data_IF_951326580546
#
_entry.id   IF_951326580546
#
_cell.length_a   1.000
_cell.length_b   1.000
_cell.length_c   1.000
_cell.angle_alpha   90.00
_cell.angle_beta   90.00
_cell.angle_gamma   90.00
#
_symmetry.space_group_name_H-M   'P 1'
#
loop_
_entity.id
_entity.type
_entity.pdbx_description
1 polymer ?
#
# COMPACT_ATOMS: atom_id res chain seq x y z
N UNK A 1 33.20 -4.30 1.01
CA UNK A 1 32.05 -3.97 0.23
C UNK A 1 31.99 -4.90 -1.44
N UNK A 2 31.00 -5.50 -1.30
CA UNK A 2 30.88 -6.70 -2.39
C UNK A 2 30.70 -5.93 -3.45
N UNK A 3 31.15 -5.75 -4.33
CA UNK A 3 31.24 -5.33 -5.73
C UNK A 3 29.89 -5.44 -6.34
N UNK A 4 28.64 -4.92 -6.71
CA UNK A 4 27.38 -5.49 -6.75
C UNK A 4 27.68 -4.70 -8.44
N UNK A 5 26.79 -6.13 -9.30
CA UNK A 5 27.14 -5.65 -10.69
C UNK A 5 25.68 -4.91 -11.07
N UNK A 6 26.33 -3.74 -12.04
CA UNK A 6 24.94 -3.06 -12.14
C UNK A 6 24.20 -3.47 -13.42
N UNK A 7 22.99 -3.21 -12.96
CA UNK A 7 21.43 -3.25 -13.84
C UNK A 7 21.63 -1.93 -14.80
N UNK A 8 21.22 -2.27 -16.02
CA UNK A 8 21.24 -1.47 -16.47
C UNK A 8 19.64 -1.24 -17.79
N UNK A 9 19.12 -2.50 -17.68
CA UNK A 9 18.05 -2.81 -18.74
C UNK A 9 16.86 -1.75 -18.46
N UNK A 10 16.06 -0.82 -18.35
CA UNK A 10 15.55 0.14 -18.06
C UNK A 10 13.84 -0.80 -18.28
N UNK A 11 12.93 -0.06 -17.45
CA UNK A 11 11.89 -0.99 -17.73
C UNK A 11 10.95 -0.13 -18.86
N UNK A 12 10.50 -0.64 -19.88
CA UNK A 12 9.50 0.09 -20.52
C UNK A 12 8.41 0.54 -19.85
N UNK A 13 8.23 1.88 -19.53
CA UNK A 13 6.69 2.36 -19.13
C UNK A 13 5.89 2.63 -19.82
N UNK A 14 5.85 2.15 -21.03
CA UNK A 14 4.34 1.62 -21.70
C UNK A 14 3.46 0.70 -21.05
N UNK A 15 4.24 -0.28 -19.74
CA UNK A 15 3.75 -1.48 -19.19
C UNK A 15 3.99 -1.47 -17.86
N UNK A 16 4.83 -0.04 -17.32
CA UNK A 16 4.65 -0.10 -15.89
C UNK A 16 5.75 -0.65 -15.01
N UNK A 17 5.75 -0.84 -14.19
CA UNK A 17 6.75 -1.31 -13.08
C UNK A 17 5.54 -1.79 -11.66
N UNK A 18 5.88 -3.34 -11.51
CA UNK A 18 4.75 -3.76 -10.35
C UNK A 18 5.82 -3.86 -9.17
N UNK A 19 5.56 -3.04 -8.36
CA UNK A 19 6.15 -3.58 -6.66
C UNK A 19 5.17 -4.71 -6.27
N UNK A 20 5.51 -5.35 -5.77
CA UNK A 20 5.18 -6.25 -4.48
C UNK A 20 5.77 -6.51 -3.29
N UNK A 21 4.90 -5.94 -2.01
CA UNK A 21 4.97 -6.39 -0.60
C UNK A 21 4.54 -7.43 -0.18
N UNK A 22 5.43 -8.50 0.35
CA UNK A 22 5.26 -9.50 0.97
C UNK A 22 5.41 -9.54 2.67
N UNK A 23 4.15 -9.47 3.15
CA UNK A 23 4.69 -9.94 4.49
C UNK A 23 4.28 -10.94 5.02
N UNK A 24 3.99 -11.85 6.25
CA UNK A 24 4.42 -13.20 6.39
C UNK A 24 3.29 -13.18 8.02
N UNK A 25 2.50 -13.76 8.27
CA UNK A 25 1.92 -13.64 9.87
C UNK A 25 1.23 -14.82 9.34
N UNK A 26 1.06 -15.67 10.91
CA UNK A 26 0.52 -16.67 11.42
C UNK A 26 -0.81 -15.90 11.88
N UNK A 27 -1.94 -16.65 11.79
CA UNK A 27 -3.65 -16.07 11.97
C UNK A 27 -3.44 -17.30 12.61
N UNK A 28 -3.22 -17.30 13.99
CA UNK A 28 -4.06 -18.88 14.56
C UNK A 28 -5.77 -18.16 15.01
N UNK A 29 -6.66 -18.91 14.42
CA UNK A 29 -8.41 -18.60 14.36
C UNK A 29 -9.16 -19.55 14.89
N UNK A 30 -9.62 -19.64 16.13
CA UNK A 30 -10.63 -20.39 17.21
C UNK A 30 -12.03 -20.57 16.10
N UNK A 31 -12.39 -21.40 16.75
CA UNK A 31 -14.38 -21.47 16.43
C UNK A 31 -15.05 -20.91 16.35
N UNK A 32 -14.74 -20.01 17.00
CA UNK A 32 -15.44 -18.29 17.48
C UNK A 32 -15.12 -17.38 16.57
N UNK A 33 -13.85 -17.10 16.19
CA UNK A 33 -13.41 -16.34 15.02
C UNK A 33 -12.85 -15.71 15.94
N UNK A 34 -12.37 -15.67 17.01
CA UNK A 34 -11.53 -15.01 18.04
C UNK A 34 -9.68 -15.21 17.24
N UNK A 35 -9.05 -14.38 17.38
CA UNK A 35 -7.26 -14.62 16.32
C UNK A 35 -6.25 -14.32 17.05
N UNK A 36 -5.47 -14.97 17.31
CA UNK A 36 -4.24 -14.37 17.76
C UNK A 36 -3.31 -14.28 16.36
N UNK A 37 -2.83 -13.14 16.34
CA UNK A 37 -1.84 -12.71 14.80
C UNK A 37 -0.38 -12.45 15.13
N UNK A 38 0.43 -13.68 14.60
CA UNK A 38 2.31 -13.31 14.64
C UNK A 38 3.12 -12.81 13.57
N UNK A 39 3.61 -11.34 13.20
CA UNK A 39 4.18 -11.59 12.21
C UNK A 39 5.54 -12.17 11.97
N UNK A 40 5.61 -12.96 11.59
CA UNK A 40 7.08 -13.73 11.22
C UNK A 40 8.05 -13.24 10.50
N UNK A 41 7.91 -11.82 9.89
CA UNK A 41 9.01 -11.33 9.66
C UNK A 41 9.14 -9.51 9.92
N UNK A 42 10.06 -9.16 9.71
CA UNK A 42 10.66 -7.35 10.21
C UNK A 42 10.07 -6.74 9.28
N UNK A 43 10.43 -6.84 8.44
CA UNK A 43 9.98 -5.72 6.99
C UNK A 43 9.34 -7.24 6.04
N UNK A 44 8.50 -6.75 5.04
CA UNK A 44 8.26 -7.02 4.24
C UNK A 44 9.47 -7.62 2.68
N UNK A 45 9.28 -8.49 2.37
CA UNK A 45 10.04 -9.01 1.14
C UNK A 45 9.53 -7.92 -0.03
N UNK A 46 10.15 -7.51 -0.77
CA UNK A 46 10.08 -6.04 -1.76
C UNK A 46 10.50 -7.28 -3.11
N UNK A 47 9.23 -7.10 -4.26
CA UNK A 47 9.42 -7.92 -5.08
C UNK A 47 9.20 -7.04 -6.28
N UNK A 48 9.95 -6.49 -7.63
CA UNK A 48 9.89 -5.77 -8.81
C UNK A 48 9.92 -6.87 -10.11
N UNK A 49 8.78 -6.33 -10.65
CA UNK A 49 8.42 -6.84 -12.14
C UNK A 49 8.51 -5.98 -13.09
N UNK A 50 8.84 -5.97 -14.26
CA UNK A 50 9.21 -5.12 -15.07
C UNK A 50 9.78 -6.12 -16.56
N UNK A 51 8.84 -5.63 -17.55
CA UNK A 51 9.34 -5.65 -18.80
C UNK A 51 10.70 -4.77 -19.05
N UNK A 52 11.56 -5.03 -19.89
CA UNK A 52 12.69 -3.95 -20.12
C UNK A 52 12.71 -4.71 -22.37
N UNK A 53 12.85 -3.36 -22.73
CA UNK A 53 12.92 -3.26 -24.51
C UNK A 53 14.60 -2.97 -24.64
N UNK A 54 15.10 -4.31 -25.42
CA UNK A 54 16.99 -3.92 -25.88
C UNK A 54 16.53 -4.00 -27.35
N UNK A 55 17.96 -3.47 -27.77
CA UNK A 55 17.83 -2.49 -28.84
C UNK A 55 19.50 -3.23 -29.18
N UNK A 56 19.73 -3.63 -30.64
CA UNK A 56 21.07 -3.76 -31.07
C UNK A 56 22.25 -4.34 -30.00
N UNK A 57 23.60 -3.11 -29.85
CA UNK A 57 24.44 -3.16 -28.55
C UNK A 57 23.73 -3.27 -27.24
N UNK A 58 23.11 -2.40 -26.67
CA UNK A 58 22.40 -2.65 -25.89
C UNK A 58 21.62 -4.23 -25.30
N UNK A 59 21.34 -4.64 -26.40
CA UNK A 59 20.81 -6.32 -26.33
C UNK A 59 21.74 -6.83 -25.80
N UNK A 60 23.13 -6.67 -26.80
CA UNK A 60 23.99 -7.61 -26.79
C UNK A 60 24.74 -7.57 -25.37
N UNK A 61 24.81 -6.15 -25.06
CA UNK A 61 25.62 -6.07 -23.51
C UNK A 61 24.61 -6.89 -22.04
N UNK A 62 23.56 -6.51 -22.29
CA UNK A 62 22.86 -7.29 -21.13
C UNK A 62 22.41 -9.01 -21.56
N UNK A 63 23.03 -9.45 -22.56
CA UNK A 63 22.78 -10.43 -22.53
C UNK A 63 24.00 -11.27 -22.14
N UNK A 64 25.28 -11.37 -21.99
CA UNK A 64 26.48 -11.03 -21.63
C UNK A 64 26.54 -10.48 -19.75
N UNK A 65 25.90 -9.76 -20.01
CA UNK A 65 25.99 -9.55 -18.40
C UNK A 65 25.23 -10.84 -17.45
N UNK A 66 23.83 -10.87 -18.22
CA UNK A 66 22.84 -12.09 -17.90
C UNK A 66 24.18 -13.42 -17.81
N UNK A 67 24.64 -13.90 -18.93
CA UNK A 67 25.89 -14.91 -19.02
C UNK A 67 26.87 -14.73 -17.73
N UNK A 68 27.47 -13.84 -17.54
CA UNK A 68 28.30 -13.29 -16.31
C UNK A 68 27.65 -13.33 -14.21
N UNK A 69 26.65 -12.93 -14.83
CA UNK A 69 25.86 -12.84 -13.16
C UNK A 69 24.39 -13.37 -12.91
N UNK A 70 23.97 -14.15 -13.85
CA UNK A 70 22.73 -14.21 -13.80
C UNK A 70 22.35 -14.39 -12.11
N UNK A 71 22.96 -15.73 -11.65
CA UNK A 71 22.75 -16.20 -9.94
C UNK A 71 23.22 -15.35 -9.14
N UNK A 72 23.87 -14.12 -9.55
CA UNK A 72 24.34 -13.00 -8.76
C UNK A 72 23.09 -11.87 -7.76
N UNK A 73 23.94 -11.68 -7.02
CA UNK A 73 23.48 -10.11 -6.51
C UNK A 73 23.86 -8.66 -7.53
N UNK A 74 22.73 -8.14 -7.56
CA UNK A 74 22.88 -6.87 -8.69
C UNK A 74 22.27 -5.94 -8.01
N UNK A 75 23.31 -4.61 -8.64
CA UNK A 75 22.84 -3.24 -7.93
C UNK A 75 21.54 -3.15 -8.97
N UNK A 76 20.22 -2.99 -8.23
CA UNK A 76 19.41 -2.79 -8.95
C UNK A 76 18.32 -1.62 -8.59
N UNK A 77 18.52 -0.70 -9.81
CA UNK A 77 18.05 0.49 -9.61
C UNK A 77 16.75 0.60 -9.26
N UNK A 78 15.83 1.00 -8.36
CA UNK A 78 14.04 1.45 -8.17
C UNK A 78 14.08 2.36 -8.68
N UNK A 79 13.46 1.71 -10.24
CA UNK A 79 12.99 3.00 -11.19
C UNK A 79 11.27 3.92 -10.91
N UNK A 80 11.14 3.66 -9.87
CA UNK A 80 9.71 4.42 -9.43
C UNK A 80 10.22 5.64 -8.95
N UNK A 81 11.53 5.75 -8.09
CA UNK A 81 12.56 6.59 -7.25
C UNK A 81 13.31 7.35 -7.75
N UNK A 82 13.20 7.37 -9.32
CA UNK A 82 14.19 8.76 -10.26
C UNK A 82 13.93 9.68 -9.99
N UNK A 83 15.06 10.75 -9.69
CA UNK A 83 14.33 11.82 -9.76
C UNK A 83 15.81 12.55 -10.77
N UNK A 84 15.08 13.43 -11.82
CA UNK A 84 15.78 14.19 -13.31
C UNK A 84 16.26 15.41 -12.41
N UNK A 85 17.80 15.57 -12.30
CA UNK A 85 18.55 16.85 -12.20
C UNK A 85 18.15 18.51 -12.75
N UNK A 86 17.67 19.58 -12.73
CA UNK A 86 17.35 20.53 -12.76
C UNK A 86 18.70 21.10 -13.22
N UNK A 87 19.81 21.38 -12.71
CA UNK A 87 21.00 21.86 -12.75
C UNK A 87 21.96 20.77 -13.50
N UNK A 88 23.26 21.37 -14.36
CA UNK A 88 24.09 20.11 -14.13
C UNK A 88 25.02 20.15 -12.72
N UNK A 89 25.49 19.19 -12.77
CA UNK A 89 26.45 18.79 -11.51
C UNK A 89 28.04 18.62 -11.75
N UNK A 90 28.78 19.28 -11.89
CA UNK A 90 30.41 19.02 -12.07
C UNK A 90 30.79 17.89 -11.53
N UNK A 91 32.16 17.36 -12.03
CA UNK A 91 32.99 16.32 -11.60
C UNK A 91 33.58 17.42 -10.49
N UNK A 92 33.80 16.37 -9.27
CA UNK A 92 34.23 16.72 -8.20
C UNK A 92 33.20 17.39 -7.15
N UNK A 93 32.14 17.23 -7.69
CA UNK A 93 30.55 17.21 -6.31
C UNK A 93 30.87 16.72 -5.52
N UNK A 94 30.50 16.61 -4.54
CA UNK A 94 30.16 15.33 -2.82
C UNK A 94 28.86 15.72 -2.40
N UNK A 95 28.31 16.84 -3.49
CA UNK A 95 26.64 16.70 -2.64
C UNK A 95 25.68 16.78 -4.01
N UNK A 96 24.29 15.87 -4.03
CA UNK A 96 23.16 16.08 -5.08
C UNK A 96 22.23 16.86 -4.47
N UNK A 97 21.82 17.72 -5.14
CA UNK A 97 20.53 18.59 -4.43
C UNK A 97 19.04 18.08 -5.03
N UNK A 98 18.80 17.33 -4.25
CA UNK A 98 17.83 16.25 -4.33
C UNK A 98 16.33 15.66 -3.47
N UNK A 99 15.24 16.18 -3.52
CA UNK A 99 14.08 15.76 -2.46
C UNK A 99 14.41 14.50 -2.17
N UNK A 100 14.83 14.28 -0.96
CA UNK A 100 14.78 12.63 -0.38
C UNK A 100 13.77 12.15 -0.10
N UNK A 101 12.63 12.88 0.56
CA UNK A 101 11.25 12.35 0.97
C UNK A 101 10.86 11.51 0.21
N UNK A 102 10.19 10.61 0.82
CA UNK A 102 9.48 9.55 -0.27
C UNK A 102 10.13 8.26 -1.55
N UNK A 103 11.96 8.61 -1.57
CA UNK A 103 12.62 7.79 -2.21
C UNK A 103 13.40 6.98 -1.31
N UNK A 104 13.46 5.78 -2.24
CA UNK A 104 14.43 4.59 -1.12
C UNK A 104 15.89 5.09 -1.10
N UNK A 105 16.16 6.40 -0.69
CA UNK A 105 17.56 6.18 -0.25
C UNK A 105 17.98 5.68 1.26
N UNK A 106 18.62 5.11 1.31
CA UNK A 106 19.43 5.11 2.50
C UNK A 106 20.96 5.20 2.78
N UNK A 107 21.12 5.99 3.99
CA UNK A 107 22.69 6.32 4.40
C UNK A 107 23.36 4.61 4.27
N UNK A 108 24.63 4.70 3.27
CA UNK A 108 25.67 3.92 3.07
C UNK A 108 25.10 3.04 1.81
N UNK A 109 23.58 3.41 1.38
CA UNK A 109 23.39 3.23 0.37
C UNK A 109 23.75 3.06 -1.09
N UNK A 110 23.43 2.84 -2.04
CA UNK A 110 23.98 3.52 -3.75
C UNK A 110 23.23 3.89 -4.24
N UNK A 111 23.49 4.85 -5.08
CA UNK A 111 22.69 5.65 -6.14
C UNK A 111 23.64 5.28 -7.22
N UNK A 112 22.71 5.17 -8.10
CA UNK A 112 23.20 5.30 -9.98
C UNK A 112 22.63 7.20 -10.03
N UNK A 113 23.38 7.10 -11.32
CA UNK A 113 23.66 8.57 -11.70
C UNK A 113 23.44 8.42 -13.61
N UNK A 114 22.68 8.47 -14.31
CA UNK A 114 22.59 8.07 -15.82
C UNK A 114 22.37 9.17 -16.43
N UNK A 115 22.81 9.99 -17.94
CA UNK A 115 22.57 10.74 -18.46
C UNK A 115 20.96 10.95 -19.25
N UNK A 116 20.47 9.84 -19.20
CA UNK A 116 19.01 9.69 -20.11
C UNK A 116 18.76 8.28 -19.66
N UNK A 117 17.50 7.65 -19.71
CA UNK A 117 16.89 6.39 -20.26
C UNK A 117 16.97 5.37 -20.73
N UNK A 118 18.05 5.60 -21.84
CA UNK A 118 18.75 4.48 -22.75
C UNK A 118 19.56 3.53 -21.63
N UNK A 119 19.67 1.96 -22.28
CA UNK A 119 20.83 1.25 -21.33
C UNK A 119 21.75 1.46 -21.94
N UNK A 120 21.90 2.39 -23.34
CA UNK A 120 23.37 2.87 -23.79
C UNK A 120 24.13 4.33 -22.78
N UNK A 121 23.34 4.53 -21.81
CA UNK A 121 23.49 5.50 -21.12
C UNK A 121 24.91 5.83 -20.48
N UNK A 122 25.80 6.62 -20.44
CA UNK A 122 26.42 7.11 -19.34
C UNK A 122 25.80 6.90 -17.85
N UNK A 123 26.82 5.78 -17.16
CA UNK A 123 26.32 5.59 -16.22
C UNK A 123 27.29 5.52 -14.60
N UNK A 124 26.67 5.58 -13.49
CA UNK A 124 28.08 5.76 -12.42
C UNK A 124 27.73 5.15 -11.40
N UNK A 125 28.08 4.93 -10.75
CA UNK A 125 27.08 4.88 -9.00
C UNK A 125 28.15 5.30 -7.89
N UNK A 126 27.43 5.58 -7.15
CA UNK A 126 28.21 6.14 -5.96
C UNK A 126 27.46 5.75 -4.72
N UNK A 127 28.16 6.07 -3.21
CA UNK A 127 27.64 5.55 -1.80
C UNK A 127 27.06 7.07 -1.81
N UNK A 128 26.38 7.03 -1.29
CA UNK A 128 25.58 8.05 0.34
C UNK A 128 26.25 7.64 1.58
N UNK A 129 27.04 8.97 1.86
CA UNK A 129 27.41 9.24 2.77
C UNK A 129 26.31 9.50 4.04
N UNK A 130 25.05 10.47 3.51
CA UNK A 130 24.37 11.33 4.54
C UNK A 130 23.16 11.73 3.43
N UNK A 131 21.81 11.92 4.26
CA UNK A 131 20.47 12.09 3.84
C UNK A 131 19.95 13.34 4.16
N UNK A 132 19.96 14.34 3.96
CA UNK A 132 18.87 15.65 4.55
C UNK A 132 17.66 15.42 3.61
N UNK A 133 17.20 16.12 3.57
CA UNK A 133 15.13 16.56 3.01
C UNK A 133 15.50 16.57 1.80
N UNK A 134 16.48 17.44 1.50
CA UNK A 134 16.47 18.28 0.15
C UNK A 134 18.27 18.07 -0.79
N UNK A 135 18.85 17.13 0.01
CA UNK A 135 20.40 16.82 -0.54
C UNK A 135 20.97 15.29 -0.33
N UNK A 136 21.20 14.39 -0.85
CA UNK A 136 22.50 13.63 -0.61
C UNK A 136 23.72 13.79 -0.44
N UNK A 137 24.37 13.09 0.55
CA UNK A 137 26.20 13.59 0.51
C UNK A 137 26.15 12.09 0.00
N UNK A 138 27.67 12.52 -0.70
CA UNK A 138 28.80 11.31 -1.49
C UNK A 138 29.52 10.87 -0.84
N UNK A 139 30.18 9.53 -0.74
CA UNK A 139 31.40 9.37 0.26
C UNK A 139 32.31 9.67 -0.27
N UNK A 140 32.51 9.78 -2.01
CA UNK A 140 33.51 10.41 -2.68
C UNK A 140 33.31 11.22 -3.91
N UNK A 141 33.97 12.14 -4.39
CA UNK A 141 33.26 13.10 -5.13
C UNK A 141 32.95 12.30 -6.69
N UNK A 142 32.43 13.22 -7.65
CA UNK A 142 31.85 12.42 -8.64
C UNK A 142 33.39 12.57 -9.95
N UNK A 143 33.50 11.56 -10.77
CA UNK A 143 34.38 11.57 -11.63
C UNK A 143 34.12 12.33 -12.59
N UNK A 144 32.89 12.24 -13.28
CA UNK A 144 32.15 13.08 -14.41
C UNK A 144 30.91 14.33 -14.31
N UNK A 145 31.25 14.77 -15.20
CA UNK A 145 30.10 16.22 -15.06
C UNK A 145 28.29 15.21 -15.26
N UNK A 146 27.54 15.48 -14.82
CA UNK A 146 26.27 15.41 -15.23
C UNK A 146 25.47 16.42 -15.74
N UNK A 147 24.53 16.51 -16.97
CA UNK A 147 24.03 17.59 -17.39
C UNK A 147 23.20 17.85 -16.52
N UNK A 148 22.20 19.07 -16.54
CA UNK A 148 20.39 19.15 -16.36
C UNK A 148 19.67 17.84 -17.43
N UNK A 149 18.90 17.28 -16.56
CA UNK A 149 17.62 16.31 -17.33
C UNK A 149 18.75 15.07 -16.91
N UNK A 150 19.90 14.96 -16.22
CA UNK A 150 20.44 13.53 -15.87
C UNK A 150 19.94 12.80 -14.24
N UNK A 151 19.34 11.40 -14.85
CA UNK A 151 18.66 10.69 -13.84
C UNK A 151 19.31 10.67 -12.64
N UNK A 152 18.67 10.07 -11.71
CA UNK A 152 19.13 9.46 -10.19
C UNK A 152 18.08 8.70 -9.64
N UNK A 153 19.14 7.60 -9.51
CA UNK A 153 17.89 6.67 -8.96
C UNK A 153 18.61 5.77 -7.83
N UNK A 154 17.99 5.92 -6.83
CA UNK A 154 18.10 4.90 -5.50
C UNK A 154 18.48 3.29 -6.00
N UNK A 155 19.52 2.94 -5.36
CA UNK A 155 20.28 1.03 -5.83
C UNK A 155 20.03 0.45 -4.42
N UNK A 156 19.07 -0.41 -5.01
CA UNK A 156 19.21 -1.74 -4.08
C UNK A 156 19.60 -3.19 -4.34
N UNK A 157 20.34 -3.43 -3.39
CA UNK A 157 20.85 -5.15 -3.78
C UNK A 157 20.17 -5.90 -4.27
N UNK A 158 19.83 -6.28 -5.12
CA UNK A 158 18.52 -7.15 -5.64
C UNK A 158 19.20 -8.86 -5.76
N UNK A 159 18.07 -9.78 -6.05
CA UNK A 159 18.58 -11.16 -6.53
C UNK A 159 17.44 -11.24 -7.89
N UNK A 160 17.73 -11.77 -9.03
CA UNK A 160 16.94 -12.25 -9.93
C UNK A 160 16.08 -13.51 -9.21
N UNK A 161 15.04 -13.64 -9.40
CA UNK A 161 14.00 -14.56 -8.67
C UNK A 161 13.94 -16.02 -9.72
N UNK A 162 14.30 -15.70 -10.89
CA UNK A 162 14.13 -16.52 -12.08
C UNK A 162 15.46 -15.91 -13.33
N UNK A 163 15.88 -16.48 -13.94
CA UNK A 163 16.77 -16.10 -15.32
C UNK A 163 15.11 -15.53 -16.31
N UNK A 164 15.31 -14.15 -16.39
CA UNK A 164 14.79 -13.46 -17.38
C UNK A 164 14.58 -14.02 -18.38
N UNK A 165 12.83 -14.16 -18.65
CA UNK A 165 12.34 -14.51 -20.21
C UNK A 165 12.71 -13.88 -21.20
N UNK A 166 13.48 -14.49 -21.68
CA UNK A 166 13.90 -13.29 -23.76
C UNK A 166 12.69 -13.59 -24.57
N UNK A 167 12.18 -13.07 -24.88
CA UNK A 167 11.59 -12.74 -26.12
C UNK A 167 12.66 -12.14 -27.57
N UNK A 168 12.50 -12.75 -28.79
CA UNK A 168 13.35 -12.59 -29.83
C UNK A 168 12.47 -12.12 -30.51
N UNK A 169 12.02 -10.32 -30.68
CA UNK A 169 11.21 -10.16 -31.70
C UNK A 169 12.05 -9.80 -33.32
N UNK A 170 13.35 -9.43 -32.86
CA UNK A 170 14.10 -9.89 -34.47
C UNK A 170 15.28 -10.15 -33.96
N UNK A 171 16.36 -10.15 -34.62
CA UNK A 171 17.47 -10.21 -34.85
C UNK A 171 18.54 -9.59 -34.02
N UNK A 172 18.02 -8.18 -33.66
CA UNK A 172 18.46 -6.96 -32.88
C UNK A 172 17.75 -6.63 -31.96
N UNK A 173 16.51 -6.88 -31.61
CA UNK A 173 15.46 -6.61 -30.75
C UNK A 173 14.87 -7.69 -29.58
N UNK A 174 15.20 -7.30 -28.37
CA UNK A 174 14.70 -8.18 -27.68
C UNK A 174 13.86 -8.07 -26.29
N UNK A 175 12.76 -8.96 -26.32
CA UNK A 175 12.21 -8.00 -24.60
C UNK A 175 12.68 -8.96 -23.59
N UNK A 176 12.91 -8.22 -22.74
CA UNK A 176 13.27 -9.58 -21.71
C UNK A 176 11.96 -9.19 -20.23
N UNK A 177 11.34 -10.01 -19.74
CA UNK A 177 10.72 -10.29 -18.73
C UNK A 177 11.28 -10.26 -17.42
N UNK A 178 11.42 -9.40 -16.59
CA UNK A 178 12.80 -9.42 -15.09
C UNK A 178 12.16 -9.61 -14.19
N UNK A 179 12.28 -10.40 -13.21
CA UNK A 179 11.98 -10.43 -11.81
C UNK A 179 13.02 -10.36 -10.72
N UNK A 180 12.76 -9.30 -9.52
CA UNK A 180 14.08 -9.12 -8.95
C UNK A 180 13.48 -9.19 -7.58
N UNK A 181 13.56 -9.61 -6.60
CA UNK A 181 13.79 -9.88 -5.07
C UNK A 181 15.11 -9.14 -4.78
N UNK A 182 14.93 -7.59 -3.32
CA UNK A 182 15.49 -7.09 -2.97
C UNK A 182 16.27 -8.02 -2.11
N UNK A 183 17.90 -8.06 -1.71
CA UNK A 183 18.13 -9.00 -0.84
C UNK A 183 18.51 -8.59 0.30
N UNK A 184 18.03 -7.42 0.95
CA UNK A 184 18.28 -7.28 2.32
C UNK A 184 16.91 -6.60 2.92
N UNK A 185 17.08 -5.82 3.92
CA UNK A 185 15.96 -5.81 4.46
C UNK A 185 15.42 -4.42 4.51
N UNK A 186 14.28 -4.23 4.38
CA UNK A 186 13.40 -3.20 3.77
C UNK A 186 12.58 -2.80 4.84
N UNK A 187 13.45 -1.62 5.96
CA UNK A 187 13.43 -0.94 6.58
C UNK A 187 12.31 0.03 6.20
N UNK A 188 11.39 0.69 7.04
CA UNK A 188 10.47 1.92 6.26
C UNK A 188 10.74 2.65 7.85
N UNK A 189 11.86 3.85 7.67
CA UNK A 189 11.72 4.48 8.80
C UNK A 189 10.61 5.54 9.34
N UNK A 190 9.77 5.76 8.61
CA UNK A 190 8.96 6.72 9.17
C UNK A 190 7.68 5.73 9.79
N UNK A 191 6.79 6.27 10.77
CA UNK A 191 5.92 5.70 11.25
C UNK A 191 5.01 6.53 11.16
N UNK A 192 3.55 6.01 10.56
CA UNK A 192 2.90 7.36 10.12
C UNK A 192 1.91 7.18 11.36
N UNK A 193 1.45 9.13 11.48
CA UNK A 193 0.69 9.26 12.45
C UNK A 193 -0.71 8.88 11.88
N UNK A 194 -1.46 7.82 12.46
CA UNK A 194 -2.50 7.56 11.90
C UNK A 194 -3.62 8.16 13.05
N UNK A 195 -4.72 8.85 12.79
CA UNK A 195 -5.84 8.86 13.68
C UNK A 195 -6.32 7.79 14.02
N UNK A 196 -6.75 7.91 15.62
CA UNK A 196 -6.67 7.19 16.43
C UNK A 196 -8.37 6.82 16.84
N UNK A 197 -8.95 5.96 16.87
CA UNK A 197 -10.41 5.47 17.10
C UNK A 197 -10.24 4.04 18.18
N UNK A 198 -11.19 4.52 19.43
CA UNK A 198 -10.86 3.33 20.44
C UNK A 198 -9.49 2.89 20.61
N UNK A 199 -8.64 3.09 20.29
CA UNK A 199 -7.23 2.49 20.94
C UNK A 199 -6.66 1.95 19.01
N UNK A 200 -7.62 1.89 17.81
CA UNK A 200 -7.05 1.06 17.16
C UNK A 200 -6.81 2.81 15.80
N UNK A 201 -6.12 2.66 14.82
CA UNK A 201 -6.01 3.41 14.18
C UNK A 201 -7.37 3.09 12.85
N UNK A 202 -7.45 4.53 11.94
CA UNK A 202 -8.11 4.63 11.16
C UNK A 202 -8.05 4.79 9.65
N UNK A 203 -8.94 3.78 9.29
CA UNK A 203 -8.60 4.28 7.51
C UNK A 203 -8.95 5.29 6.83
N UNK A 204 -8.62 6.49 6.95
CA UNK A 204 -8.91 7.69 6.32
C UNK A 204 -8.84 8.06 4.43
N UNK A 205 -8.00 7.28 3.65
CA UNK A 205 -7.74 7.46 2.71
C UNK A 205 -8.54 6.89 1.82
N UNK A 206 -9.33 7.46 0.90
CA UNK A 206 -10.35 6.99 0.40
C UNK A 206 -10.39 6.00 -0.43
N UNK A 207 -11.02 5.49 -0.63
CA UNK A 207 -11.77 3.91 -1.98
C UNK A 207 -11.71 4.55 -3.53
N UNK A 208 -10.91 4.70 -4.05
CA UNK A 208 -11.53 4.48 -6.02
C UNK A 208 -12.60 3.98 -5.82
N UNK A 209 -13.68 4.65 -6.05
CA UNK A 209 -14.93 4.00 -6.91
C UNK A 209 -14.75 4.03 -8.40
N UNK A 210 -13.94 4.29 -9.39
CA UNK A 210 -13.48 3.92 -10.44
C UNK A 210 -13.66 2.51 -11.18
N UNK A 211 -13.59 1.77 -10.50
CA UNK A 211 -14.32 0.17 -10.46
C UNK A 211 -14.97 -0.55 -9.69
N UNK A 212 -15.63 -1.10 -9.57
CA UNK A 212 -16.85 -1.73 -8.65
C UNK A 212 -15.94 -2.30 -7.61
N UNK A 213 -15.94 -2.39 -6.37
CA UNK A 213 -15.45 -2.61 -5.20
C UNK A 213 -16.17 -4.42 -4.54
N UNK A 214 -15.41 -4.85 -4.57
CA UNK A 214 -15.82 -6.22 -3.67
C UNK A 214 -16.41 -6.16 -2.41
N UNK A 215 -17.58 -6.43 -1.60
CA UNK A 215 -18.03 -6.68 -0.28
C UNK A 215 -18.79 -7.82 -0.21
N UNK A 216 -18.41 -8.47 0.78
CA UNK A 216 -18.78 -10.05 1.14
C UNK A 216 -18.97 -10.00 2.87
N UNK A 217 -19.89 -10.80 3.37
CA UNK A 217 -20.14 -11.05 4.71
C UNK A 217 -19.93 -12.80 4.57
N UNK A 218 -19.00 -13.05 6.10
CA UNK A 218 -18.38 -14.45 5.95
C UNK A 218 -18.55 -15.14 7.03
N UNK A 219 -19.90 -15.83 7.32
CA UNK A 219 -20.45 -16.73 8.60
C UNK A 219 -19.03 -17.53 8.71
N UNK A 220 -19.00 -18.34 10.08
CA UNK A 220 -17.78 -19.52 9.75
C UNK A 220 -18.93 -20.44 10.43
N UNK A 221 -19.50 -21.13 9.13
CA UNK A 221 -20.39 -22.55 9.54
C UNK A 221 -19.18 -23.77 9.54
N UNK A 222 -19.95 -24.39 10.09
CA UNK A 222 -19.53 -26.10 10.60
C UNK A 222 -20.88 -26.82 10.07
N UNK A 223 -20.50 -27.73 9.23
CA UNK A 223 -21.66 -28.27 8.86
C UNK A 223 -21.36 -30.14 9.22
N UNK A 224 -22.25 -30.95 9.39
CA UNK A 224 -22.14 -32.31 9.56
C UNK A 224 -22.83 -33.12 9.01
N UNK A 225 -22.80 -33.66 7.78
CA UNK A 225 -23.89 -34.44 6.56
C UNK A 225 -23.24 -35.30 7.01
N UNK A 226 -24.07 -36.68 7.67
CA UNK A 226 -24.60 -37.98 7.44
C UNK A 226 -24.86 -39.01 6.17
N UNK A 227 -24.99 -37.98 5.30
CA UNK A 227 -25.16 -38.54 3.58
C UNK A 227 -26.52 -39.33 3.99
N UNK A 228 -27.64 -39.33 4.85
CA UNK A 228 -28.79 -40.23 5.29
C UNK A 228 -29.85 -39.42 5.69
N UNK A 229 -29.32 -38.16 7.14
CA UNK A 229 -30.27 -37.58 7.54
C UNK A 229 -29.97 -35.89 6.63
N UNK A 230 -31.35 -34.82 7.46
CA UNK A 230 -30.68 -33.71 7.12
C UNK A 230 -29.53 -33.38 7.63
N UNK A 231 -28.14 -32.26 6.71
CA UNK A 231 -27.48 -32.07 7.64
C UNK A 231 -27.21 -31.42 8.73
N UNK A 232 -26.78 -31.27 9.60
CA UNK A 232 -26.49 -30.29 10.58
C UNK A 232 -25.98 -29.36 10.61
N UNK A 233 -26.36 -27.84 10.53
CA UNK A 233 -25.19 -26.46 10.59
C UNK A 233 -25.19 -25.96 11.84
N UNK A 234 -24.20 -25.20 12.04
CA UNK A 234 -23.82 -24.48 13.62
C UNK A 234 -23.03 -23.61 12.79
N UNK A 235 -23.60 -22.03 12.61
CA UNK A 235 -22.41 -21.27 12.78
C UNK A 235 -21.99 -20.93 14.56
N UNK A 236 -20.86 -21.03 14.22
CA UNK A 236 -19.91 -21.40 15.23
C UNK A 236 -19.28 -19.83 15.86
N UNK A 237 -19.73 -18.49 15.33
CA UNK A 237 -19.30 -17.40 15.91
C UNK A 237 -20.47 -16.38 16.04
N UNK A 238 -21.60 -16.99 15.56
CA UNK A 238 -22.79 -16.27 15.54
C UNK A 238 -23.27 -14.96 14.95
N UNK A 239 -22.17 -14.60 13.91
CA UNK A 239 -21.87 -13.84 13.02
C UNK A 239 -21.40 -13.84 11.84
N UNK A 240 -21.18 -12.75 10.85
CA UNK A 240 -20.21 -12.83 9.59
C UNK A 240 -19.28 -12.21 9.84
N UNK A 241 -18.29 -11.89 9.41
CA UNK A 241 -17.06 -11.47 9.02
C UNK A 241 -17.29 -10.53 7.99
N UNK A 242 -17.18 -9.13 8.24
CA UNK A 242 -17.40 -8.18 6.87
C UNK A 242 -15.99 -8.57 6.35
N UNK A 243 -16.31 -8.49 4.98
CA UNK A 243 -15.18 -8.44 4.04
C UNK A 243 -15.13 -7.25 3.13
N UNK A 244 -14.34 -6.53 2.66
CA UNK A 244 -14.01 -5.62 1.46
C UNK A 244 -13.08 -5.19 1.18
N UNK A 245 -12.96 -5.03 -0.41
CA UNK A 245 -11.85 -4.16 -1.41
C UNK A 245 -11.95 -3.46 -1.45
N UNK A 246 -10.48 -2.67 -0.53
CA UNK A 246 -10.03 -0.82 -1.13
C UNK A 246 -9.06 -0.37 -2.30
N UNK A 247 -9.29 0.01 -3.33
CA UNK A 247 -8.67 0.55 -4.28
C UNK A 247 -8.17 1.95 -3.84
N UNK A 248 -6.96 1.95 -4.56
CA UNK A 248 -6.55 3.45 -4.42
C UNK A 248 -5.81 3.80 -5.55
N UNK A 249 -6.14 5.06 -6.38
CA UNK A 249 -5.47 5.80 -7.09
C UNK A 249 -4.47 7.16 -6.86
N UNK A 250 -3.38 6.95 -6.80
CA UNK A 250 -2.54 7.95 -5.70
C UNK A 250 -1.88 8.74 -7.07
N UNK A 251 -1.77 9.91 -7.00
CA UNK A 251 -0.97 11.05 -8.25
C UNK A 251 0.10 11.88 -7.62
N UNK A 252 0.94 11.36 -6.56
CA UNK A 252 2.18 11.68 -6.12
C UNK A 252 2.68 11.03 -4.93
N UNK A 253 4.04 11.20 -4.73
CA UNK A 253 4.90 11.16 -3.80
C UNK A 253 4.71 11.29 -2.02
N UNK A 254 3.74 12.25 -1.68
CA UNK A 254 3.11 12.38 -0.08
C UNK A 254 2.00 11.32 -0.05
N UNK A 255 1.25 11.07 -1.15
CA UNK A 255 0.02 10.09 -1.23
C UNK A 255 0.84 8.87 -1.11
N UNK A 256 1.71 8.68 -1.62
CA UNK A 256 2.09 7.36 -2.22
C UNK A 256 2.71 6.41 -0.93
N UNK A 257 3.81 7.95 -0.35
CA UNK A 257 4.26 7.48 1.23
C UNK A 257 3.44 7.40 2.49
N UNK A 258 2.24 8.01 2.08
CA UNK A 258 1.44 7.57 3.29
C UNK A 258 0.74 6.57 3.31
N UNK A 259 0.09 6.53 2.14
CA UNK A 259 -0.56 4.97 1.68
C UNK A 259 0.29 3.87 2.20
N UNK A 260 2.21 3.40 2.21
CA UNK A 260 3.20 3.03 2.03
C UNK A 260 3.43 2.71 3.66
N UNK A 261 3.38 3.77 4.66
CA UNK A 261 3.37 4.15 6.18
C UNK A 261 2.04 3.28 6.60
N UNK A 262 0.85 3.29 5.98
CA UNK A 262 0.29 2.29 6.62
C UNK A 262 0.02 1.10 6.14
N UNK A 263 0.45 0.60 5.05
CA UNK A 263 0.71 -0.98 5.01
C UNK A 263 1.86 -1.64 5.81
N UNK A 264 2.56 -0.47 5.72
CA UNK A 264 4.09 -1.37 6.56
C UNK A 264 3.18 -1.07 8.02
N UNK A 265 2.52 -0.24 8.76
CA UNK A 265 1.76 -0.50 9.88
C UNK A 265 1.16 -1.94 10.21
N UNK A 266 0.13 -1.65 9.21
CA UNK A 266 -0.38 -3.02 9.20
C UNK A 266 0.26 -4.67 9.52
N UNK A 267 1.49 -4.59 8.62
CA UNK A 267 2.42 -5.73 8.44
C UNK A 267 1.56 -6.70 7.70
N UNK A 268 1.08 -6.85 6.85
CA UNK A 268 0.03 -7.80 6.37
C UNK A 268 -1.00 -8.11 7.07
N UNK A 269 -1.61 -9.17 7.36
CA UNK A 269 -2.44 -9.72 8.09
C UNK A 269 -2.36 -9.41 9.83
N UNK A 270 -1.36 -8.71 10.31
CA UNK A 270 -1.00 -8.99 11.71
C UNK A 270 -2.03 -7.55 12.19
N UNK A 271 -1.95 -6.70 12.13
CA UNK A 271 -2.48 -5.49 12.89
C UNK A 271 -3.92 -4.93 12.40
N UNK A 272 -5.10 -4.84 12.98
CA UNK A 272 -6.09 -4.56 12.76
C UNK A 272 -6.20 -2.48 12.94
N UNK A 273 -7.15 -1.74 12.17
CA UNK A 273 -7.29 -0.87 12.12
C UNK A 273 -9.10 -0.98 11.67
N UNK A 274 -9.86 0.46 12.37
CA UNK A 274 -11.17 0.74 12.27
C UNK A 274 -11.06 1.06 10.21
N UNK A 275 -11.45 0.19 9.74
CA UNK A 275 -12.67 0.71 8.15
C UNK A 275 -13.36 1.22 8.31
N UNK A 276 -13.80 2.38 7.85
CA UNK A 276 -15.07 2.95 7.12
C UNK A 276 -15.79 2.02 5.93
N UNK A 277 -16.44 1.05 5.70
CA UNK A 277 -17.11 0.91 4.62
C UNK A 277 -17.47 2.29 3.29
N UNK A 278 -16.95 3.05 3.63
CA UNK A 278 -17.08 4.58 2.49
C UNK A 278 -18.25 4.24 1.77
N UNK A 279 -19.46 3.53 2.10
CA UNK A 279 -20.85 3.45 1.96
C UNK A 279 -21.66 4.21 2.44
N UNK A 280 -22.82 4.91 1.81
CA UNK A 280 -23.86 5.70 2.63
C UNK A 280 -25.06 4.27 3.56
N UNK A 281 -24.31 4.17 4.43
CA UNK A 281 -25.45 3.08 5.22
C UNK A 281 -26.52 3.65 6.13
N UNK A 282 -26.03 4.88 6.02
CA UNK A 282 -27.53 5.62 6.83
C UNK A 282 -27.35 6.87 6.10
N UNK A 283 -28.79 7.17 6.13
CA UNK A 283 -29.58 8.75 5.23
C UNK A 283 -29.51 9.54 6.13
N UNK A 284 -29.35 10.35 6.69
CA UNK A 284 -29.79 11.36 7.48
C UNK A 284 -30.60 12.23 7.60
N UNK A 285 -31.82 12.46 7.89
CA UNK A 285 -32.99 13.04 7.94
C UNK A 285 -33.13 14.44 8.39
N UNK A 286 -32.18 14.56 9.09
CA UNK A 286 -31.45 16.10 10.51
C UNK A 286 -30.09 16.44 10.59
N UNK A 287 -29.86 17.47 10.96
CA UNK A 287 -28.67 18.13 11.56
C UNK A 287 -28.20 17.25 12.86
N UNK A 288 -26.94 16.85 13.17
CA UNK A 288 -26.66 16.72 14.52
C UNK A 288 -26.89 17.26 15.45
N UNK A 289 -27.30 17.16 16.16
CA UNK A 289 -27.66 18.38 18.05
C UNK A 289 -27.39 17.36 19.21
N UNK A 290 -25.82 17.29 19.79
CA UNK A 290 -26.17 16.90 20.64
C UNK A 290 -25.04 15.48 19.82
N UNK A 291 -25.77 14.59 20.51
CA UNK A 291 -25.50 12.98 20.38
C UNK A 291 -26.73 12.06 20.02
N UNK A 292 -26.86 12.37 19.05
CA UNK A 292 -27.96 11.69 18.48
C UNK A 292 -28.31 12.26 16.40
N UNK A 293 -28.44 12.00 15.66
CA UNK A 293 -28.63 11.89 14.27
C UNK A 293 -30.48 10.91 13.94
N UNK A 294 -31.32 11.69 13.54
CA UNK A 294 -32.40 11.18 12.85
C UNK A 294 -31.87 10.64 11.65
N UNK A 295 -31.93 9.33 11.14
CA UNK A 295 -32.09 8.66 9.66
C UNK A 295 -33.02 8.16 9.58
N UNK A 296 -32.91 7.75 7.98
CA UNK A 296 -33.98 6.92 7.12
C UNK A 296 -34.13 5.47 7.77
N UNK A 297 -34.95 4.56 8.16
CA UNK A 297 -34.80 3.50 8.82
C UNK A 297 -33.99 2.41 8.42
N UNK A 298 -32.50 2.08 8.67
CA UNK A 298 -32.35 1.49 8.39
C UNK A 298 -31.72 -0.28 8.99
N UNK A 299 -33.06 0.09 9.60
CA UNK A 299 -33.08 -1.77 10.39
C UNK A 299 -32.74 -1.79 11.65
N UNK A 300 -32.11 -0.84 12.17
CA UNK A 300 -31.03 -1.15 13.75
C UNK A 300 -32.65 -1.39 14.61
N UNK A 301 -33.30 -0.39 14.49
CA UNK A 301 -34.58 -0.17 15.07
C UNK A 301 -35.04 -1.88 15.78
N UNK A 302 -35.32 -2.59 14.71
CA UNK A 302 -36.03 -3.91 14.33
C UNK A 302 -34.64 -5.41 14.75
N UNK A 303 -33.62 -4.90 13.96
CA UNK A 303 -32.88 -5.81 13.87
C UNK A 303 -31.72 -5.75 15.35
N UNK A 304 -31.58 -5.07 16.26
CA UNK A 304 -30.62 -4.27 17.27
C UNK A 304 -29.43 -3.92 16.91
N UNK A 305 -28.90 -3.49 17.96
CA UNK A 305 -27.09 -3.22 17.75
C UNK A 305 -26.22 -4.52 18.08
N UNK A 306 -25.33 -4.94 17.18
CA UNK A 306 -24.64 -6.05 17.45
C UNK A 306 -23.60 -5.80 17.12
N UNK A 307 -21.90 -6.50 17.97
CA UNK A 307 -20.59 -6.03 17.67
C UNK A 307 -20.25 -6.41 16.69
N UNK A 308 -19.43 -5.86 16.35
CA UNK A 308 -18.46 -5.52 14.95
C UNK A 308 -19.45 -5.07 13.57
N UNK A 309 -20.86 -4.16 14.33
CA UNK A 309 -22.17 -3.34 13.68
C UNK A 309 -22.48 -2.47 14.17
N UNK A 310 -22.04 -1.13 15.15
CA UNK A 310 -21.94 -0.37 15.47
C UNK A 310 -21.12 0.99 16.16
N UNK A 311 -20.13 0.55 15.12
CA UNK A 311 -18.69 2.13 15.00
C UNK A 311 -19.15 2.59 13.23
N UNK A 312 -19.33 4.25 13.53
CA UNK A 312 -19.54 4.64 12.40
C UNK A 312 -18.57 5.84 11.84
N UNK A 313 -18.65 6.45 11.01
CA UNK A 313 -17.67 7.72 10.30
C UNK A 313 -18.69 8.20 9.92
N UNK A 314 -18.66 9.43 10.36
CA UNK A 314 -19.58 10.27 10.13
C UNK A 314 -18.49 11.69 9.68
N UNK A 315 -18.70 11.97 8.34
CA UNK A 315 -17.73 12.34 7.27
C UNK A 315 -18.26 14.00 6.93
N UNK A 316 -17.78 15.28 6.92
CA UNK A 316 -18.59 16.44 6.90
C UNK A 316 -18.09 16.97 5.62
N UNK A 317 -18.62 17.82 5.16
CA UNK A 317 -18.52 18.69 3.46
C UNK A 317 -17.24 19.25 4.11
N UNK A 318 -16.74 19.89 4.92
CA UNK A 318 -15.78 20.56 5.10
C UNK A 318 -14.11 19.31 5.47
N UNK A 319 -14.47 18.03 5.29
CA UNK A 319 -13.19 16.58 5.48
C UNK A 319 -13.41 16.51 6.65
N UNK A 320 -13.88 17.17 7.76
CA UNK A 320 -14.12 16.47 8.99
C UNK A 320 -14.53 15.29 9.19
N UNK A 321 -13.77 14.50 9.76
CA UNK A 321 -14.53 12.98 10.01
C UNK A 321 -14.89 13.12 11.83
N UNK A 322 -16.09 12.64 12.28
CA UNK A 322 -16.16 11.93 13.33
C UNK A 322 -16.72 10.75 13.80
N UNK A 323 -15.96 10.30 14.36
CA UNK A 323 -15.80 8.35 14.55
C UNK A 323 -16.56 7.53 15.67
N UNK A 324 -17.93 7.40 16.26
CA UNK A 324 -18.52 7.29 16.87
C UNK A 324 -19.29 5.77 16.93
N UNK A 325 -19.19 5.28 17.91
CA UNK A 325 -20.30 4.45 18.52
C UNK A 325 -21.54 4.62 18.47
N UNK A 326 -22.42 3.69 17.74
CA UNK A 326 -23.71 4.01 18.28
C UNK A 326 -24.14 3.14 19.66
N UNK A 327 -24.94 3.49 20.87
CA UNK A 327 -24.98 3.10 22.06
C UNK A 327 -26.51 2.72 22.34
N UNK A 328 -27.36 3.19 21.39
CA UNK A 328 -29.09 3.11 21.46
C UNK A 328 -29.49 3.54 20.11
N UNK A 329 -30.62 2.27 19.69
CA UNK A 329 -31.30 3.02 18.83
C UNK A 329 -32.70 3.14 18.99
N UNK A 330 -33.77 4.37 18.25
CA UNK A 330 -35.21 4.12 19.09
C UNK A 330 -36.11 4.83 17.96
N UNK A 331 -37.36 4.57 17.58
CA UNK A 331 -37.74 5.14 16.04
C UNK A 331 -38.93 6.39 16.90
N UNK A 332 -38.41 7.63 16.37
CA UNK A 332 -38.81 8.76 16.59
C UNK A 332 -39.88 9.46 15.19
N UNK A 333 -40.92 9.60 15.41
CA UNK A 333 -41.70 10.44 14.68
C UNK A 333 -41.34 9.40 12.79
N UNK A 334 -41.78 8.01 12.69
CA UNK A 334 -40.94 7.57 12.14
C UNK A 334 -39.74 7.28 11.51
N UNK A 335 -38.72 7.92 12.41
CA UNK A 335 -37.48 7.87 11.84
C UNK A 335 -36.87 6.66 12.40
N UNK A 336 -35.67 6.29 12.39
CA UNK A 336 -34.64 5.36 13.00
C UNK A 336 -33.62 6.98 14.01
N UNK A 337 -33.59 7.03 15.36
CA UNK A 337 -32.37 7.30 15.66
C UNK A 337 -31.71 6.90 16.46
N UNK A 338 -30.39 7.39 16.08
CA UNK A 338 -29.26 6.88 16.22
C UNK A 338 -28.78 7.60 17.45
N UNK A 339 -28.31 6.81 18.36
CA UNK A 339 -27.74 7.25 19.57
C UNK A 339 -26.47 6.94 19.94
N UNK A 340 -25.33 8.29 19.82
CA UNK A 340 -24.00 8.28 19.39
C UNK A 340 -23.44 8.84 20.87
N UNK A 341 -22.11 7.76 20.71
CA UNK A 341 -21.36 7.84 22.67
C UNK A 341 -20.21 9.30 21.90
N UNK A 342 -19.64 9.63 23.19
CA UNK A 342 -18.23 10.50 22.95
C UNK A 342 -19.06 12.23 23.19
N UNK A 343 -18.09 13.00 22.61
CA UNK A 343 -18.41 15.01 22.77
C UNK A 343 -19.80 15.37 21.88
N UNK A 344 -20.89 15.98 22.52
CA UNK A 344 -21.74 16.70 21.61
C UNK A 344 -21.22 17.41 20.24
N UNK A 345 -21.80 16.86 19.39
CA UNK A 345 -21.65 17.62 17.93
C UNK A 345 -22.90 18.34 17.38
N UNK A 346 -22.69 19.47 17.28
CA UNK A 346 -23.54 20.20 16.44
C UNK A 346 -23.14 20.58 14.87
N UNK A 347 -24.16 20.15 13.74
CA UNK A 347 -23.79 20.18 12.59
C UNK A 347 -25.04 20.27 12.10
N UNK A 348 -25.23 21.14 10.70
CA UNK A 348 -26.46 21.00 9.70
C UNK A 348 -26.18 19.46 8.44
N UNK A 349 -27.54 19.12 8.67
CA UNK A 349 -28.05 18.27 7.85
C UNK A 349 -27.17 18.37 6.63
N UNK A 350 -27.40 19.63 5.72
CA UNK A 350 -26.58 19.49 4.73
C UNK A 350 -25.16 19.25 4.34
N UNK A 351 -24.38 19.74 5.57
CA UNK A 351 -23.04 19.51 6.02
C UNK A 351 -22.22 18.11 6.07
N UNK A 352 -23.18 17.24 5.83
CA UNK A 352 -23.05 15.72 6.23
C UNK A 352 -23.53 14.82 5.24
N UNK A 353 -22.36 14.80 4.84
CA UNK A 353 -21.79 13.92 3.20
C UNK A 353 -21.79 12.76 2.98
N UNK A 354 -21.25 11.79 4.23
CA UNK A 354 -22.10 10.52 4.37
C UNK A 354 -21.54 9.84 5.41
N UNK A 355 -22.54 9.01 6.21
CA UNK A 355 -22.35 8.30 7.92
C UNK A 355 -22.71 6.72 7.15
N UNK A 356 -21.05 6.28 7.45
CA UNK A 356 -20.40 4.94 6.95
C UNK A 356 -20.48 4.47 8.24
N UNK A 357 -20.75 2.66 8.27
CA UNK A 357 -20.75 1.91 9.53
C UNK A 357 -19.03 1.68 9.71
N UNK A 358 -18.14 1.09 10.10
CA UNK A 358 -17.02 1.08 10.47
C UNK A 358 -16.76 -0.41 10.82
N UNK A 359 -15.63 -1.43 10.58
CA UNK A 359 -15.36 -2.21 10.95
C UNK A 359 -14.25 -2.21 11.60
N UNK A 360 -13.63 -2.78 12.67
CA UNK A 360 -12.28 -2.80 13.18
C UNK A 360 -11.46 -4.74 12.23
N UNK A 361 -10.87 -4.14 11.43
CA UNK A 361 -10.74 -5.03 10.34
C UNK A 361 -8.77 -5.26 9.70
N UNK A 362 -8.46 -5.98 10.01
CA UNK A 362 -6.75 -6.52 9.00
C UNK A 362 -7.04 -6.66 7.52
N UNK A 363 -6.17 -6.60 6.99
CA UNK A 363 -5.50 -7.52 5.53
C UNK A 363 -6.40 -8.53 5.56
N UNK A 364 -6.68 -9.48 4.66
CA UNK A 364 -7.23 -10.16 4.36
C UNK A 364 -5.71 -11.33 3.85
N UNK A 365 -4.74 -11.14 3.18
CA UNK A 365 -4.06 -11.22 2.57
C UNK A 365 -2.26 -10.47 2.99
N UNK A 366 -1.03 -11.20 3.05
CA UNK A 366 -0.19 -10.69 3.45
C UNK A 366 0.76 -10.24 2.15
N UNK A 367 0.31 -9.80 1.02
CA UNK A 367 0.70 -9.35 0.16
C UNK A 367 0.35 -8.24 -0.83
N UNK A 368 0.79 -7.15 -1.12
CA UNK A 368 -0.11 -6.19 -1.51
C UNK A 368 0.76 -6.07 -2.73
N UNK A 369 0.50 -5.49 -4.04
CA UNK A 369 1.03 -5.08 -5.29
C UNK A 369 0.53 -3.90 -5.73
N UNK A 370 1.74 -2.90 -5.95
CA UNK A 370 1.48 -1.53 -6.09
C UNK A 370 2.10 -1.73 -8.13
N UNK A 371 1.38 -0.83 -8.47
CA UNK A 371 1.41 -1.07 -10.10
C UNK A 371 1.64 0.27 -10.24
N UNK A 372 3.11 0.93 -10.64
CA UNK A 372 3.10 2.24 -10.81
C UNK A 372 3.09 1.83 -12.63
N UNK A 373 2.28 2.99 -12.55
CA UNK A 373 1.98 3.34 -14.16
C UNK A 373 3.09 4.21 -15.10
N UNK A 374 3.74 5.45 -14.22
CA UNK A 374 5.37 5.88 -14.24
C UNK A 374 5.67 6.14 -12.78
N UNK A 375 6.89 6.92 -12.68
CA UNK A 375 7.20 6.95 -11.59
C UNK A 375 6.60 7.35 -10.18
N UNK A 376 7.33 7.35 -9.16
CA UNK A 376 6.01 7.89 -7.84
C UNK A 376 5.95 9.06 -7.50
N UNK A 377 6.20 10.09 -8.59
CA UNK A 377 5.69 11.11 -8.24
C UNK A 377 4.56 11.39 -9.55
N UNK A 378 4.51 10.67 -10.33
CA UNK A 378 3.33 10.25 -10.80
C UNK A 378 2.17 9.32 -10.35
N UNK A 379 2.01 8.48 -10.97
CA UNK A 379 0.69 7.53 -10.60
C UNK A 379 0.67 6.07 -10.27
N UNK A 380 0.21 6.01 -9.43
CA UNK A 380 0.10 4.19 -8.84
C UNK A 380 -1.34 3.70 -8.29
N UNK A 381 -1.59 2.77 -8.79
CA UNK A 381 -2.25 1.75 -8.64
C UNK A 381 -2.08 0.72 -7.30
N UNK A 382 -3.03 0.84 -6.13
CA UNK A 382 -3.07 -0.29 -4.97
C UNK A 382 -4.45 -0.54 -5.06
N UNK A 383 -4.48 -1.78 -4.53
CA UNK A 383 -5.95 -2.44 -3.81
C UNK A 383 -5.51 -3.93 -2.71
N UNK A 384 -6.45 -3.99 -1.70
CA UNK A 384 -6.33 -4.49 -0.84
C UNK A 384 -7.24 -5.04 -0.39
N UNK A 385 -7.81 -5.79 0.25
CA UNK A 385 -8.75 -6.49 0.66
C UNK A 385 -8.96 -6.58 2.52
N UNK A 386 -10.29 -6.40 3.14
CA UNK A 386 -9.99 -5.92 4.11
C UNK A 386 -10.76 -7.09 5.01
N UNK A 387 -10.62 -7.58 6.28
CA UNK A 387 -11.99 -8.85 6.71
C UNK A 387 -11.70 -8.46 8.34
N UNK A 388 -12.75 -8.49 8.60
CA UNK A 388 -13.40 -8.00 10.02
C UNK A 388 -12.80 -8.44 10.93
N UNK A 389 -12.67 -8.33 12.12
CA UNK A 389 -12.16 -9.16 13.32
C UNK A 389 -12.93 -9.12 14.68
N UNK A 390 -12.63 -9.50 15.88
CA UNK A 390 -13.83 -9.22 16.85
C UNK A 390 -13.10 -8.16 17.87
N UNK A 391 -13.77 -7.21 17.27
CA UNK A 391 -13.80 -5.68 18.34
C UNK A 391 -13.92 -5.92 19.74
N UNK A 392 -14.67 -7.02 19.82
CA UNK A 392 -15.03 -6.88 21.25
C UNK A 392 -13.65 -7.85 22.20
N UNK A 393 -12.82 -8.23 21.69
CA UNK A 393 -11.78 -9.29 21.94
C UNK A 393 -10.56 -8.46 22.16
N UNK A 394 -10.47 -7.48 21.53
CA UNK A 394 -9.42 -6.34 21.11
C UNK A 394 -8.52 -5.60 21.91
#
# INVERSE_FOLDING_TARGET
MTALFPWLADPDWSRGVTETLEWKTDVLQSPTGAEQRISRRLSPRRTFEFTAMLYDTARQRFEHMLWQGCAGTWAMPVYPDVYALPAAVSSGATTLSIPTAGRDFSVGGTVLLKTDESSDATSRMATIAGITGDALQLVSPLTDSWPAGSLVYPVRPAVLTEPPSLSRLTDTATAAQVRFRIAEHNAFSDTPVLTQYRGHPVLESETDWGESVSGSYQPLIRELDNSSGIPYRLDTAGRPFWRQTHSWFTTNRPAQTSLRQLLWYLRGRQRPIWVPGQTLDFFPTSGISGNYVDVVEAGFTELGIRPGRRDICILLADGTRHYRRITAVSLVSGMERLVLDGDAITVGQNQIVDISLMTLARQDADSVSWEHATDADGVARIATTFTGVRDELE
#
